data_IF_240231597557
#
_entry.id   IF_240231597557
#
_cell.length_a   1.000
_cell.length_b   1.000
_cell.length_c   1.000
_cell.angle_alpha   90.00
_cell.angle_beta   90.00
_cell.angle_gamma   90.00
#
_symmetry.space_group_name_H-M   'P 1'
#
loop_
_entity.id
_entity.type
_entity.pdbx_description
1 polymer ?
#
# COMPACT_ATOMS: atom_id res chain seq x y z
N UNK A 1 -3.98 6.09 28.84
CA UNK A 1 -3.44 7.40 27.85
C UNK A 1 -4.62 7.62 27.23
N UNK A 2 -4.24 9.05 27.14
CA UNK A 2 -5.13 9.69 26.08
C UNK A 2 -5.17 10.30 24.56
N UNK A 3 -5.74 10.79 23.86
CA UNK A 3 -5.12 10.64 22.27
C UNK A 3 -4.35 12.09 22.18
N UNK A 4 -4.46 12.84 23.22
CA UNK A 4 -3.43 14.18 23.21
C UNK A 4 -2.41 13.60 23.64
N UNK A 5 -1.83 12.89 24.50
CA UNK A 5 -0.83 12.38 24.68
C UNK A 5 -0.13 11.42 23.74
N UNK A 6 -0.76 10.76 23.34
CA UNK A 6 -0.19 9.79 22.60
C UNK A 6 0.35 10.57 20.76
N UNK A 7 -0.58 11.32 20.43
CA UNK A 7 -0.20 12.64 19.65
C UNK A 7 1.06 13.16 19.96
N UNK A 8 1.23 13.47 21.42
CA UNK A 8 2.40 14.39 21.76
C UNK A 8 3.55 13.44 21.73
N UNK A 9 3.59 12.16 21.88
CA UNK A 9 4.96 11.12 22.02
C UNK A 9 4.86 11.25 20.75
N UNK A 10 4.02 10.82 19.34
CA UNK A 10 4.33 10.53 18.23
C UNK A 10 5.29 11.98 17.48
N UNK A 11 4.63 13.26 17.96
CA UNK A 11 5.17 14.66 17.64
C UNK A 11 6.78 15.09 18.54
N UNK A 12 6.79 14.35 19.53
CA UNK A 12 8.52 14.43 20.05
C UNK A 12 8.82 13.04 19.75
N UNK A 13 8.65 12.17 18.77
CA UNK A 13 9.43 11.34 17.96
C UNK A 13 9.63 12.27 16.50
N UNK A 14 8.99 13.40 16.27
CA UNK A 14 9.62 13.61 14.84
C UNK A 14 8.22 13.15 13.73
N UNK A 15 7.26 12.43 14.20
CA UNK A 15 6.40 11.90 13.16
C UNK A 15 5.78 13.34 12.38
N UNK A 16 5.43 13.20 11.45
CA UNK A 16 4.94 14.47 10.46
C UNK A 16 3.22 14.89 10.81
N UNK A 17 2.67 13.74 11.16
CA UNK A 17 1.21 13.98 11.35
C UNK A 17 0.48 13.52 12.71
N UNK A 18 1.13 14.08 13.94
CA UNK A 18 0.82 12.96 14.97
C UNK A 18 -0.24 12.99 15.48
N UNK A 19 -1.05 13.90 15.21
CA UNK A 19 -2.82 13.95 15.74
C UNK A 19 -3.38 12.94 14.85
N UNK A 20 -3.63 12.71 13.60
CA UNK A 20 -4.22 12.12 12.37
C UNK A 20 -3.38 10.42 12.42
N UNK A 21 -2.44 10.45 12.50
CA UNK A 21 -1.32 8.97 13.27
C UNK A 21 -2.31 8.08 14.16
N UNK A 22 -2.33 9.06 15.59
CA UNK A 22 -2.74 8.94 16.87
C UNK A 22 -4.17 8.46 16.55
N UNK A 23 -5.02 9.08 15.86
CA UNK A 23 -6.84 8.94 15.45
C UNK A 23 -6.84 7.46 15.01
N UNK A 24 -5.91 7.24 14.20
CA UNK A 24 -6.01 5.75 13.64
C UNK A 24 -5.67 5.01 14.19
N UNK A 25 -4.45 4.94 14.80
CA UNK A 25 -4.20 4.12 15.69
C UNK A 25 -4.86 3.75 17.09
N UNK A 26 -5.85 4.72 17.82
CA UNK A 26 -7.04 4.65 18.71
C UNK A 26 -8.22 4.13 17.84
N UNK A 27 -8.54 4.03 16.59
CA UNK A 27 -9.16 3.37 15.92
C UNK A 27 -9.42 2.37 15.42
N UNK A 28 -8.16 1.69 14.99
CA UNK A 28 -7.32 0.34 14.82
C UNK A 28 -7.25 -0.59 16.01
N UNK A 29 -6.60 0.14 17.53
CA UNK A 29 -5.90 -0.69 18.49
C UNK A 29 -7.38 -0.39 19.54
N UNK A 30 -8.20 0.66 19.76
CA UNK A 30 -8.24 0.36 20.62
C UNK A 30 -10.09 0.69 20.60
N UNK A 31 -10.38 0.30 19.06
CA UNK A 31 -12.07 0.47 18.72
C UNK A 31 -12.54 1.80 18.76
N UNK A 32 -11.98 2.47 19.04
CA UNK A 32 -12.72 3.77 19.13
C UNK A 32 -12.82 4.70 17.96
N UNK A 33 -13.98 4.89 17.47
CA UNK A 33 -14.14 5.40 16.44
C UNK A 33 -13.81 6.70 15.95
N UNK A 34 -13.40 6.97 15.09
CA UNK A 34 -13.48 8.24 14.77
C UNK A 34 -14.14 9.34 15.23
N UNK A 35 -15.48 9.00 14.86
CA UNK A 35 -16.73 9.99 15.17
C UNK A 35 -16.75 10.15 16.88
N UNK A 36 -16.25 9.12 17.46
CA UNK A 36 -16.42 9.47 19.04
C UNK A 36 -14.81 10.22 19.34
N UNK A 37 -14.01 10.62 18.61
CA UNK A 37 -12.65 11.03 18.83
C UNK A 37 -12.25 12.51 18.15
N UNK A 38 -14.00 13.06 18.03
CA UNK A 38 -13.65 14.57 17.19
C UNK A 38 -14.57 15.19 18.50
N UNK A 39 -13.90 16.50 18.89
CA UNK A 39 -14.08 17.26 19.27
C UNK A 39 -14.16 16.86 21.01
N UNK A 40 -13.29 15.30 21.32
CA UNK A 40 -12.76 14.73 22.17
C UNK A 40 -11.84 14.50 22.54
N UNK A 41 -11.29 13.92 23.65
CA UNK A 41 -10.10 13.54 23.92
C UNK A 41 -10.50 11.94 24.85
N UNK A 42 -10.19 11.25 24.03
CA UNK A 42 -10.86 9.49 24.51
C UNK A 42 -9.88 9.31 25.38
N UNK A 43 -9.15 8.24 25.94
CA UNK A 43 -8.58 7.70 26.64
C UNK A 43 -8.68 5.88 26.72
N UNK A 44 -7.55 5.47 26.07
CA UNK A 44 -7.55 3.90 26.46
C UNK A 44 -5.97 3.50 27.36
N UNK A 45 -6.10 2.48 27.67
CA UNK A 45 -5.26 1.74 28.32
C UNK A 45 -4.63 0.68 27.78
N UNK A 46 -5.12 -0.14 26.20
CA UNK A 46 -5.13 -1.05 25.06
C UNK A 46 -3.59 -1.50 25.01
N UNK A 47 -3.03 -2.37 25.43
CA UNK A 47 -1.91 -3.14 25.12
C UNK A 47 -1.65 -2.64 23.94
N UNK A 48 -2.28 -3.12 22.99
CA UNK A 48 -1.94 -3.66 21.72
C UNK A 48 -1.77 -1.89 21.29
N UNK A 49 -2.72 -0.81 21.46
CA UNK A 49 -2.18 0.48 21.22
C UNK A 49 -1.13 0.77 21.58
N UNK A 50 -0.95 1.02 23.16
CA UNK A 50 0.56 0.78 23.53
C UNK A 50 1.77 0.40 22.60
N UNK A 51 1.47 -0.70 22.21
CA UNK A 51 2.79 -1.28 21.53
C UNK A 51 2.67 -0.47 20.19
N UNK A 52 1.90 -0.33 19.42
CA UNK A 52 1.33 0.36 18.03
C UNK A 52 2.08 1.91 18.22
N UNK A 53 1.62 2.55 18.75
CA UNK A 53 2.40 4.00 19.55
C UNK A 53 3.81 3.33 19.81
N UNK A 54 4.30 2.74 20.49
CA UNK A 54 5.60 2.53 20.70
C UNK A 54 7.19 2.12 19.31
N UNK A 55 5.91 1.10 18.48
CA UNK A 55 6.31 0.85 17.21
C UNK A 55 6.57 2.32 16.07
N UNK A 56 5.48 2.81 16.62
CA UNK A 56 5.39 4.21 15.43
C UNK A 56 6.45 5.14 16.12
N UNK A 57 6.27 5.49 16.84
CA UNK A 57 7.94 6.11 17.33
C UNK A 57 9.19 5.89 17.53
N UNK A 58 9.04 4.44 16.89
CA UNK A 58 10.43 3.83 15.95
C UNK A 58 10.36 4.14 14.83
N UNK A 59 9.64 4.84 14.01
CA UNK A 59 9.12 5.03 12.65
C UNK A 59 8.77 3.78 11.97
N UNK A 60 8.36 3.05 12.39
CA UNK A 60 7.73 1.73 11.52
C UNK A 60 6.34 2.65 11.08
N UNK A 61 6.40 2.15 9.63
CA UNK A 61 5.44 2.76 8.87
C UNK A 61 3.72 2.50 9.28
N UNK A 62 2.85 3.52 9.52
CA UNK A 62 1.38 3.60 10.04
C UNK A 62 0.62 2.05 9.13
N UNK A 63 0.58 2.42 7.95
CA UNK A 63 0.20 1.44 6.89
C UNK A 63 0.41 0.25 7.33
N UNK A 64 1.92 0.16 7.46
CA UNK A 64 2.12 -1.66 8.27
C UNK A 64 1.66 -2.02 8.90
N UNK A 65 1.40 -1.04 10.26
CA UNK A 65 1.01 -0.93 11.70
C UNK A 65 -0.63 -1.34 11.44
N UNK A 66 -1.15 -0.99 10.32
CA UNK A 66 -2.63 -1.01 10.41
C UNK A 66 -2.75 -2.43 9.50
N UNK A 67 -1.72 -2.75 9.15
CA UNK A 67 -2.26 -4.00 8.11
C UNK A 67 -2.74 -3.61 6.34
N UNK A 68 -3.38 -2.40 6.33
CA UNK A 68 -4.18 -1.73 4.82
C UNK A 68 -3.73 -0.55 4.58
N UNK A 69 -3.95 0.28 3.33
CA UNK A 69 -3.88 1.55 2.88
C UNK A 69 -4.62 1.37 2.24
N UNK A 70 -5.50 2.75 1.82
CA UNK A 70 -6.37 3.82 1.04
C UNK A 70 -5.24 3.55 -0.56
N UNK A 71 -5.89 3.54 -1.41
CA UNK A 71 -5.38 3.26 -2.83
C UNK A 71 -6.03 3.60 -3.83
N UNK A 72 -6.50 4.87 -4.53
CA UNK A 72 -7.78 5.44 -5.21
C UNK A 72 -8.68 5.18 -4.77
N UNK A 73 -9.96 4.10 -4.96
CA UNK A 73 -10.63 4.29 -4.43
C UNK A 73 -11.32 2.72 -3.56
N UNK A 74 -10.07 1.81 -3.19
CA UNK A 74 -9.98 0.96 -2.53
C UNK A 74 -9.36 0.93 -1.52
N UNK A 75 -9.59 -0.01 -0.81
CA UNK A 75 -8.52 -0.56 0.21
C UNK A 75 -7.47 -2.02 0.22
N UNK A 76 -6.50 -1.42 0.37
CA UNK A 76 -5.79 -2.85 -0.23
C UNK A 76 -4.84 -2.96 1.47
N UNK A 77 -4.73 -4.84 1.50
CA UNK A 77 -4.34 -5.36 2.49
C UNK A 77 -2.83 -4.62 2.38
N UNK A 78 -1.75 -4.98 3.34
CA UNK A 78 -0.39 -4.58 2.87
C UNK A 78 0.37 -5.79 3.80
N UNK A 79 1.40 -5.52 3.41
CA UNK A 79 2.57 -6.71 3.64
C UNK A 79 3.53 -6.17 3.85
N UNK A 80 5.04 -6.33 4.61
CA UNK A 80 6.53 -6.32 4.86
C UNK A 80 6.97 -6.00 3.43
N UNK A 81 6.60 -6.93 2.52
CA UNK A 81 6.72 -7.13 1.12
C UNK A 81 6.46 -6.51 0.15
N UNK A 82 5.47 -5.05 0.19
CA UNK A 82 4.89 -4.64 -0.65
C UNK A 82 5.66 -3.01 -0.20
N UNK A 83 5.67 -2.23 -1.44
CA UNK A 83 5.57 -1.32 -1.23
C UNK A 83 4.37 -0.26 -0.71
N UNK A 84 4.17 0.45 0.38
CA UNK A 84 2.92 1.20 0.54
C UNK A 84 2.48 2.29 -0.77
N UNK A 85 1.54 2.20 -1.46
CA UNK A 85 1.02 2.97 -2.06
C UNK A 85 0.73 3.93 -2.49
N UNK A 86 1.30 4.87 -3.13
CA UNK A 86 1.82 6.29 -3.22
C UNK A 86 0.64 7.19 -4.28
N UNK A 87 0.32 8.14 -3.62
CA UNK A 87 -0.84 9.17 -4.69
C UNK A 87 -0.77 9.51 -5.88
N UNK A 88 0.54 10.17 -6.21
CA UNK A 88 1.30 9.79 -7.27
C UNK A 88 1.22 8.80 -8.58
N UNK A 89 0.76 7.27 -7.81
CA UNK A 89 0.43 6.46 -8.39
C UNK A 89 -0.96 6.21 -9.06
N UNK A 90 -1.74 6.84 -8.45
CA UNK A 90 -3.43 7.05 -8.77
C UNK A 90 -3.55 7.24 -9.89
N UNK A 91 -2.79 8.12 -11.01
CA UNK A 91 -2.57 8.97 -12.10
C UNK A 91 -2.71 8.23 -13.19
N UNK A 92 -1.35 6.75 -12.95
CA UNK A 92 -1.35 5.65 -13.81
C UNK A 92 -2.90 5.02 -14.19
N UNK A 93 -3.46 4.83 -12.86
CA UNK A 93 -5.01 4.01 -12.69
C UNK A 93 -5.81 4.80 -13.72
N UNK A 94 -5.72 6.27 -13.61
CA UNK A 94 -6.67 7.32 -14.12
C UNK A 94 -6.56 7.01 -15.47
N UNK A 95 -5.24 6.78 -15.77
CA UNK A 95 -5.01 7.02 -17.29
C UNK A 95 -4.95 5.40 -18.05
N UNK A 96 -4.91 4.76 -17.02
CA UNK A 96 -5.30 3.30 -17.77
C UNK A 96 -6.59 3.07 -17.48
N UNK A 97 -7.64 3.35 -16.80
CA UNK A 97 -8.85 3.01 -17.27
C UNK A 97 -9.62 3.74 -18.41
N UNK A 98 -8.61 5.27 -18.81
CA UNK A 98 -9.37 6.03 -19.90
C UNK A 98 -9.06 5.46 -21.04
N UNK A 99 -8.16 4.86 -21.20
CA UNK A 99 -7.16 4.52 -22.67
C UNK A 99 -7.89 2.75 -22.82
N UNK A 100 -7.75 2.23 -21.83
CA UNK A 100 -7.86 0.97 -22.38
C UNK A 100 -9.41 1.10 -23.08
N UNK A 101 -9.05 -0.33 -23.79
CA UNK A 101 -10.49 -0.83 -25.00
C UNK A 101 -11.45 -1.94 -23.86
N UNK A 102 -12.79 -1.97 -24.17
CA UNK A 102 -13.78 -2.75 -23.63
C UNK A 102 -12.96 -4.20 -23.80
N UNK A 103 -12.96 -4.68 -22.99
CA UNK A 103 -12.22 -6.23 -22.19
C UNK A 103 -10.36 -6.38 -22.50
N UNK A 104 -10.00 -5.43 -22.50
CA UNK A 104 -8.19 -5.56 -23.00
C UNK A 104 -7.98 -6.21 -21.46
N UNK A 105 -7.03 -7.31 -22.40
CA UNK A 105 -6.05 -7.80 -21.42
C UNK A 105 -4.49 -6.91 -20.99
N UNK A 106 -4.29 -6.81 -19.85
CA UNK A 106 -3.42 -5.88 -19.52
C UNK A 106 -2.24 -6.50 -18.73
N UNK A 107 -0.91 -5.88 -18.44
CA UNK A 107 0.50 -6.73 -17.54
C UNK A 107 0.52 -5.30 -17.00
N UNK A 108 0.43 -5.74 -14.94
CA UNK A 108 1.09 -4.68 -14.34
C UNK A 108 2.33 -4.92 -13.43
N UNK A 109 3.09 -4.77 -13.79
CA UNK A 109 4.75 -4.80 -13.85
C UNK A 109 5.17 -4.69 -12.62
N UNK A 110 5.84 -5.13 -11.68
CA UNK A 110 6.04 -4.95 -10.08
C UNK A 110 4.81 -4.72 -9.40
N UNK A 111 3.77 -4.93 -9.11
CA UNK A 111 2.55 -5.44 -8.82
C UNK A 111 2.40 -4.88 -7.28
N UNK A 112 3.41 -5.49 -6.96
CA UNK A 112 2.94 -5.20 -5.45
C UNK A 112 2.21 -5.71 -4.55
N UNK A 113 1.42 -4.99 -3.82
CA UNK A 113 0.04 -4.89 -3.49
C UNK A 113 -1.26 -5.25 -4.26
N UNK A 114 -0.68 -5.08 -5.50
CA UNK A 114 -1.97 -5.39 -6.59
C UNK A 114 -2.41 -3.74 -6.90
N UNK A 115 -2.09 -3.15 -6.21
CA UNK A 115 -3.11 -1.67 -6.03
C UNK A 115 -3.34 -0.90 -7.31
N UNK A 116 -2.17 -0.75 -8.29
CA UNK A 116 -2.24 -0.31 -9.48
C UNK A 116 -3.72 -1.82 -10.67
N UNK A 117 -2.95 -2.50 -10.71
CA UNK A 117 -3.89 -3.96 -11.70
C UNK A 117 -5.39 -4.25 -10.88
N UNK A 118 -5.63 -4.24 -9.80
CA UNK A 118 -6.54 -4.13 -9.24
C UNK A 118 -7.86 -3.15 -9.21
N UNK A 119 -7.52 -1.99 -8.78
CA UNK A 119 -7.78 -0.42 -9.24
C UNK A 119 -8.45 -0.51 -10.25
N UNK A 120 -7.48 -1.12 -11.61
CA UNK A 120 -7.72 -0.77 -12.72
C UNK A 120 -9.55 -1.78 -13.00
N UNK A 121 -9.18 -2.99 -12.60
CA UNK A 121 -9.98 -4.07 -13.12
C UNK A 121 -11.26 -3.57 -12.24
N UNK A 122 -11.16 -3.15 -10.81
CA UNK A 122 -12.28 -2.48 -9.89
C UNK A 122 -12.81 -1.49 -10.67
N UNK A 123 -12.63 -0.67 -12.08
CA UNK A 123 -13.17 0.67 -12.61
C UNK A 123 -13.42 0.02 -14.10
N UNK A 124 -13.06 -0.93 -14.67
CA UNK A 124 -13.06 -1.31 -15.68
C UNK A 124 -14.20 -2.65 -15.82
N UNK A 125 -14.88 -3.13 -17.53
CA UNK A 125 -15.90 -3.69 -17.34
C UNK A 125 -15.21 -4.81 -18.50
N UNK A 126 -14.70 -6.09 -17.94
CA UNK A 126 -14.26 -7.31 -19.20
C UNK A 126 -13.43 -7.37 -19.21
N UNK A 127 -11.93 -6.59 -18.54
CA UNK A 127 -10.93 -6.61 -18.09
C UNK A 127 -10.36 -7.67 -18.02
N UNK A 128 -8.92 -7.70 -18.45
CA UNK A 128 -8.14 -8.88 -17.61
C UNK A 128 -6.79 -8.52 -17.50
N UNK A 129 -6.61 -8.99 -16.24
CA UNK A 129 -5.05 -8.43 -16.09
C UNK A 129 -3.88 -10.01 -15.65
N UNK A 130 -2.66 -9.64 -15.73
CA UNK A 130 -1.44 -10.27 -15.24
C UNK A 130 -1.12 -9.23 -14.54
N UNK A 131 -1.13 -9.92 -13.12
CA UNK A 131 -0.13 -8.98 -11.78
C UNK A 131 0.95 -10.06 -11.63
N UNK A 132 2.14 -9.07 -11.35
CA UNK A 132 3.60 -9.78 -11.55
C UNK A 132 4.45 -8.99 -10.38
N UNK A 133 5.16 -9.94 -9.70
CA UNK A 133 6.69 -9.31 -9.04
C UNK A 133 7.03 -10.10 -8.92
N UNK A 134 8.68 -10.22 -8.83
CA UNK A 134 9.84 -10.80 -8.10
C UNK A 134 9.58 -11.48 -6.67
N UNK A 135 8.48 -10.36 -6.12
CA UNK A 135 8.25 -10.81 -4.82
C UNK A 135 7.00 -12.01 -4.62
N UNK A 136 7.20 -12.97 -4.28
CA UNK A 136 6.27 -14.15 -4.03
C UNK A 136 5.53 -13.62 -2.52
N UNK A 137 6.43 -12.58 -1.63
CA UNK A 137 4.77 -12.53 -0.18
C UNK A 137 4.24 -11.44 -1.18
N UNK A 138 4.66 -10.30 -1.96
CA UNK A 138 4.07 -9.27 -2.78
C UNK A 138 2.71 -9.67 -3.52
N UNK A 139 2.83 -10.93 -4.46
CA UNK A 139 2.22 -11.74 -5.05
C UNK A 139 1.21 -12.61 -4.09
N UNK A 140 1.29 -12.46 -3.15
CA UNK A 140 0.15 -13.07 -2.12
C UNK A 140 -0.48 -12.52 -1.61
N UNK A 141 0.29 -11.17 -1.29
CA UNK A 141 -0.86 -10.03 -0.70
C UNK A 141 -1.84 -9.72 -1.90
N UNK A 142 -1.00 -9.43 -3.22
CA UNK A 142 -2.51 -8.92 -4.22
C UNK A 142 -3.16 -10.15 -4.70
N UNK A 143 -2.90 -11.22 -4.46
CA UNK A 143 -3.62 -12.44 -4.53
C UNK A 143 -5.22 -12.32 -3.33
N UNK A 144 -4.94 -11.91 -1.99
CA UNK A 144 -5.75 -11.62 -1.12
C UNK A 144 -6.59 -10.53 -1.27
N UNK A 145 -5.48 -9.38 -1.92
CA UNK A 145 -6.51 -8.50 -2.59
C UNK A 145 -7.76 -8.46 -3.29
N UNK A 146 -7.28 -9.57 -4.46
CA UNK A 146 -8.10 -9.60 -5.66
C UNK A 146 -9.30 -10.48 -4.76
N UNK A 147 -9.53 -11.39 -4.24
CA UNK A 147 -9.93 -12.27 -3.13
C UNK A 147 -11.38 -11.35 -2.87
N UNK A 148 -10.60 -10.17 -1.41
CA UNK A 148 -11.38 -9.21 -0.91
C UNK A 148 -12.12 -8.37 -1.78
N UNK A 149 -12.08 -7.76 -3.54
CA UNK A 149 -12.22 -7.32 -4.01
C UNK A 149 -13.32 -7.71 -5.11
N UNK A 150 -13.62 -9.32 -5.02
CA UNK A 150 -14.37 -10.22 -5.55
C UNK A 150 -13.51 -10.09 -7.71
N UNK A 151 -11.97 -9.59 -7.71
CA UNK A 151 -11.69 -9.61 -8.85
C UNK A 151 -10.66 -11.03 -9.22
N UNK A 152 -10.85 -12.26 -8.68
CA UNK A 152 -10.06 -13.06 -8.63
C UNK A 152 -9.85 -13.87 -9.78
N UNK A 153 -11.32 -13.70 -10.62
CA UNK A 153 -11.62 -14.42 -11.94
C UNK A 153 -11.04 -13.50 -13.18
N UNK A 154 -10.60 -12.22 -13.11
CA UNK A 154 -9.81 -11.66 -13.85
C UNK A 154 -8.96 -11.01 -13.70
N UNK A 155 -8.05 -11.62 -12.30
CA UNK A 155 -6.75 -11.22 -12.14
C UNK A 155 -5.71 -12.80 -12.41
N UNK A 156 -4.88 -12.64 -13.45
CA UNK A 156 -3.96 -14.09 -13.08
C UNK A 156 -2.78 -13.40 -12.76
N UNK A 157 -1.75 -14.15 -11.80
CA UNK A 157 -0.60 -13.97 -10.69
C UNK A 157 0.59 -14.63 -11.21
N UNK A 158 1.45 -13.69 -11.61
CA UNK A 158 2.75 -14.58 -11.65
C UNK A 158 3.64 -13.74 -10.76
N UNK A 159 4.73 -14.88 -9.71
CA UNK A 159 6.24 -14.66 -9.79
C UNK A 159 7.30 -15.04 -10.61
N UNK A 160 7.46 -13.73 -10.53
CA UNK A 160 8.92 -13.35 -12.09
C UNK A 160 9.55 -12.21 -11.87
N UNK A 161 10.88 -12.51 -12.86
CA UNK A 161 11.23 -11.54 -12.84
C UNK A 161 11.81 -10.72 -14.34
N UNK A 162 11.09 -9.68 -14.20
CA UNK A 162 10.59 -8.52 -15.78
C UNK A 162 11.95 -8.64 -16.62
N UNK A 163 12.81 -8.73 -15.54
CA UNK A 163 14.51 -8.58 -16.48
C UNK A 163 14.59 -10.00 -17.53
N UNK A 164 13.93 -11.16 -16.80
CA UNK A 164 14.50 -12.18 -17.71
C UNK A 164 13.29 -12.58 -18.57
N UNK A 165 12.53 -11.65 -18.38
CA UNK A 165 10.85 -11.58 -19.49
C UNK A 165 9.97 -12.71 -19.06
N UNK A 166 8.93 -11.93 -19.40
CA UNK A 166 7.68 -12.12 -18.61
C UNK A 166 6.34 -13.43 -19.16
N UNK A 167 6.53 -13.46 -20.40
CA UNK A 167 5.66 -14.33 -21.01
C UNK A 167 6.35 -14.17 -22.77
N UNK A 168 5.74 -15.46 -23.60
CA UNK A 168 5.44 -14.92 -25.29
C UNK A 168 3.39 -14.71 -24.84
N UNK A 169 3.19 -13.61 -25.58
CA UNK A 169 1.80 -13.24 -25.68
C UNK A 169 2.31 -11.64 -25.83
N UNK A 170 0.58 -11.45 -26.12
CA UNK A 170 0.53 -9.85 -26.43
C UNK A 170 -0.59 -9.50 -25.30
N UNK A 171 -0.13 -8.16 -24.89
CA UNK A 171 -0.57 -7.21 -24.08
C UNK A 171 -1.36 -6.24 -24.62
N UNK A 172 -2.80 -5.56 -24.23
CA UNK A 172 -3.24 -4.34 -24.99
C UNK A 172 -2.53 -3.20 -24.33
N UNK A 173 -1.87 -3.77 -23.01
CA UNK A 173 -1.46 -2.60 -21.92
C UNK A 173 -0.33 -2.65 -21.50
N UNK A 174 0.97 -2.40 -20.94
CA UNK A 174 1.82 -2.97 -19.71
C UNK A 174 1.95 -1.29 -18.80
N UNK A 175 1.46 -1.70 -17.66
CA UNK A 175 1.93 -0.83 -16.48
C UNK A 175 2.53 -1.24 -15.97
N UNK A 176 3.46 -0.37 -14.89
CA UNK A 176 4.55 -0.54 -13.88
C UNK A 176 4.70 0.52 -13.05
N UNK A 177 4.45 0.77 -12.03
CA UNK A 177 5.60 1.50 -11.34
C UNK A 177 6.79 0.98 -10.61
N UNK A 178 7.97 0.42 -11.56
CA UNK A 178 8.66 -0.11 -11.08
C UNK A 178 9.95 0.47 -10.07
N UNK A 179 10.98 -0.01 -9.17
CA UNK A 179 11.59 0.68 -8.14
C UNK A 179 12.54 1.90 -8.91
N UNK A 180 12.55 2.79 -8.79
CA UNK A 180 13.22 4.25 -10.01
C UNK A 180 14.38 5.13 -8.81
N UNK A 181 14.19 4.93 -7.79
CA UNK A 181 15.26 5.60 -6.74
C UNK A 181 16.35 4.97 -6.91
N UNK A 182 17.95 6.03 -7.33
CA UNK A 182 18.49 5.50 -7.45
C UNK A 182 19.51 5.07 -5.56
N UNK A 183 20.42 4.58 -5.50
CA UNK A 183 21.22 3.81 -4.65
C UNK A 183 21.70 5.42 -3.90
N UNK A 184 22.21 6.32 -4.55
CA UNK A 184 23.03 7.40 -4.02
C UNK A 184 21.92 8.19 -3.45
N UNK A 185 20.86 8.20 -3.37
CA UNK A 185 19.55 8.59 -2.75
C UNK A 185 18.88 8.33 -1.07
N UNK A 186 19.22 6.99 -1.29
CA UNK A 186 18.63 5.90 -0.09
C UNK A 186 19.09 6.31 1.42
N UNK A 187 20.44 6.89 1.48
CA UNK A 187 20.55 7.93 2.74
C UNK A 187 19.62 8.87 3.19
N UNK A 188 19.60 9.80 2.25
CA UNK A 188 19.02 10.62 2.43
C UNK A 188 17.06 10.62 2.85
N UNK A 189 16.53 9.52 2.37
CA UNK A 189 15.44 9.24 2.77
C UNK A 189 14.69 9.00 3.94
N UNK A 190 13.72 9.37 4.23
CA UNK A 190 12.96 9.44 5.66
C UNK A 190 13.53 7.61 6.37
N UNK A 191 13.27 7.79 7.49
CA UNK A 191 13.53 6.72 8.70
C UNK A 191 12.29 5.93 7.89
N UNK A 192 11.31 6.39 7.65
CA UNK A 192 10.02 5.38 7.60
C UNK A 192 10.25 4.88 6.02
N UNK A 193 10.57 5.43 4.79
CA UNK A 193 10.51 5.08 3.43
C UNK A 193 11.89 3.73 3.62
N UNK A 194 12.83 4.23 4.41
CA UNK A 194 13.98 2.70 5.07
C UNK A 194 13.12 1.12 5.88
N UNK A 195 12.74 1.87 6.08
CA UNK A 195 11.37 0.28 7.16
C UNK A 195 10.65 -0.27 5.52
N UNK A 196 10.88 0.50 4.64
CA UNK A 196 9.75 -0.23 3.14
C UNK A 196 11.02 -1.42 2.97
N UNK A 197 10.48 -2.76 2.01
CA UNK A 197 11.52 -3.30 1.15
C UNK A 197 12.10 -2.39 0.47
N UNK A 198 13.52 -2.54 0.10
CA UNK A 198 14.47 -1.53 -0.75
C UNK A 198 14.22 -2.23 -1.69
N UNK A 199 13.95 -3.07 -2.55
CA UNK A 199 13.66 -4.08 -3.69
C UNK A 199 12.51 -3.00 -4.20
N UNK A 200 11.79 -2.96 -3.71
CA UNK A 200 10.44 -2.21 -4.31
C UNK A 200 10.55 -0.51 -4.56
N UNK A 201 11.79 -0.26 -4.10
CA UNK A 201 11.74 1.33 -4.69
C UNK A 201 13.37 1.74 -4.73
N UNK A 202 13.97 0.85 -5.00
CA UNK A 202 15.50 1.33 -5.19
C UNK A 202 16.15 0.53 -6.96
N UNK A 203 16.29 1.45 -7.65
CA UNK A 203 15.96 1.03 -9.11
C UNK A 203 17.67 0.49 -9.64
N UNK A 204 18.67 1.27 -8.70
CA UNK A 204 19.92 1.22 -9.05
C UNK A 204 20.67 2.00 -8.88
#
# INVERSE_FOLDING_TARGET
MTLREAAERLRAAGIPEPLYEARRLFEAFAHIPLSEQIGRDPSSDDPALCEALKRRAAHEPLAYLLGEWGFYRETYLLSPDCLIPREDTELLVEVAIAELPEGAYFADLCTGSGCVGLSVLAHTAGTRALLLDISAGAVETAKKNAERLGLTSRADFLVADVTAGVADGRFDAILSNPPYIKNSVYPTLSEEVKKEPPRAFLGG
#
